data_IF_941262176289
#
_entry.id   IF_941262176289
#
_cell.length_a   1.000
_cell.length_b   1.000
_cell.length_c   1.000
_cell.angle_alpha   90.00
_cell.angle_beta   90.00
_cell.angle_gamma   90.00
#
_symmetry.space_group_name_H-M   'P 1'
#
loop_
_entity.id
_entity.type
_entity.pdbx_description
1 polymer ?
#
# COMPACT_ATOMS: atom_id res chain seq x y z
N UNK A 1 -86.86 20.11 -15.18
CA UNK A 1 -86.29 20.58 -16.61
C UNK A 1 -85.22 20.24 -17.28
N UNK A 2 -85.22 19.65 -18.19
CA UNK A 2 -83.90 19.40 -18.94
C UNK A 2 -82.67 18.04 -18.12
N UNK A 3 -83.16 16.70 -18.72
CA UNK A 3 -82.51 15.64 -20.07
C UNK A 3 -81.41 15.79 -20.59
N UNK A 4 -80.23 15.17 -20.09
CA UNK A 4 -81.11 13.39 -21.45
C UNK A 4 -79.67 12.58 -20.44
N UNK A 5 -80.26 11.02 -20.62
CA UNK A 5 -80.36 10.33 -21.23
C UNK A 5 -78.71 10.09 -21.68
N UNK A 6 -78.04 9.13 -21.99
CA UNK A 6 -78.49 8.06 -22.39
C UNK A 6 -76.90 6.66 -22.38
N UNK A 7 -76.38 5.46 -22.46
CA UNK A 7 -77.71 4.26 -22.42
C UNK A 7 -76.86 3.25 -22.50
N UNK A 8 -77.37 2.00 -21.93
CA UNK A 8 -77.18 0.96 -21.20
C UNK A 8 -76.41 0.34 -22.45
N UNK A 9 -75.51 -0.78 -22.41
CA UNK A 9 -75.60 -2.17 -22.58
C UNK A 9 -73.82 -2.71 -22.67
N UNK A 10 -74.03 -3.90 -21.77
CA UNK A 10 -74.07 -5.25 -21.98
C UNK A 10 -73.40 -6.27 -22.76
N UNK A 11 -72.89 -6.98 -22.45
CA UNK A 11 -73.39 -7.82 -21.04
C UNK A 11 -72.56 -9.38 -21.03
N UNK A 12 -72.89 -10.12 -19.90
CA UNK A 12 -72.15 -11.07 -19.65
C UNK A 12 -70.98 -11.88 -19.97
N UNK A 13 -70.36 -12.49 -18.72
CA UNK A 13 -70.04 -14.07 -18.85
C UNK A 13 -70.31 -13.98 -17.52
N UNK A 14 -71.37 -15.27 -16.95
CA UNK A 14 -71.13 -16.47 -16.06
C UNK A 14 -69.87 -16.93 -15.99
N UNK A 15 -69.53 -17.58 -14.50
CA UNK A 15 -68.83 -18.61 -14.59
C UNK A 15 -68.66 -18.72 -12.87
N UNK A 16 -68.73 -19.59 -12.13
CA UNK A 16 -68.52 -20.30 -10.84
C UNK A 16 -67.28 -20.13 -10.27
N UNK A 17 -67.07 -19.60 -8.65
CA UNK A 17 -66.54 -20.15 -7.95
C UNK A 17 -65.80 -21.71 -8.22
N UNK A 18 -64.70 -21.38 -8.71
CA UNK A 18 -63.94 -23.37 -7.75
C UNK A 18 -62.64 -22.93 -6.82
N UNK A 19 -62.68 -22.84 -5.97
CA UNK A 19 -61.62 -22.57 -5.34
C UNK A 19 -60.60 -23.63 -5.54
N UNK A 20 -59.60 -23.03 -6.26
CA UNK A 20 -58.18 -23.84 -6.23
C UNK A 20 -57.45 -23.44 -4.63
N UNK A 21 -57.35 -23.85 -3.86
CA UNK A 21 -56.16 -23.95 -2.55
C UNK A 21 -55.15 -23.94 -3.27
N UNK A 22 -54.72 -22.67 -3.83
CA UNK A 22 -53.44 -22.44 -4.22
C UNK A 22 -52.67 -22.49 -2.62
N UNK A 23 -51.58 -23.21 -2.34
CA UNK A 23 -51.00 -23.90 -1.27
C UNK A 23 -49.80 -22.98 -2.00
N UNK A 24 -49.88 -21.67 -1.25
CA UNK A 24 -48.45 -20.50 -0.99
C UNK A 24 -47.29 -21.13 -0.72
N UNK A 25 -46.40 -21.06 -1.81
CA UNK A 25 -44.94 -21.36 -1.13
C UNK A 25 -44.94 -21.61 0.36
N UNK A 26 -45.07 -22.88 0.83
CA UNK A 26 -44.46 -23.20 2.39
C UNK A 26 -42.80 -22.57 1.76
N UNK A 27 -42.39 -21.10 3.18
CA UNK A 27 -41.69 -20.63 3.38
C UNK A 27 -40.49 -22.27 3.54
N UNK A 28 -39.96 -22.60 2.78
CA UNK A 28 -38.91 -23.72 3.46
C UNK A 28 -38.36 -22.94 3.99
N UNK A 29 -38.04 -22.73 5.60
CA UNK A 29 -37.11 -22.65 6.60
C UNK A 29 -35.78 -23.12 6.00
N UNK A 30 -35.08 -22.68 5.21
CA UNK A 30 -33.59 -23.23 4.48
C UNK A 30 -32.73 -22.30 4.85
N UNK A 31 -33.13 -21.11 5.02
CA UNK A 31 -32.36 -20.19 4.94
C UNK A 31 -31.78 -20.24 6.72
N UNK A 32 -30.28 -20.26 6.08
CA UNK A 32 -29.54 -20.24 7.47
C UNK A 32 -29.95 -18.88 8.52
N UNK A 33 -30.04 -18.45 9.56
CA UNK A 33 -30.21 -17.21 10.39
C UNK A 33 -29.13 -17.61 11.39
N UNK A 34 -27.92 -17.15 10.82
CA UNK A 34 -26.64 -17.11 11.40
C UNK A 34 -27.19 -15.59 12.12
N UNK A 35 -26.91 -16.28 13.78
CA UNK A 35 -27.26 -15.27 14.83
C UNK A 35 -25.92 -14.31 14.59
N UNK A 36 -26.03 -13.11 14.48
CA UNK A 36 -24.59 -12.21 14.71
C UNK A 36 -23.41 -12.17 14.17
N UNK A 37 -23.81 -11.69 12.64
CA UNK A 37 -22.97 -11.37 11.26
C UNK A 37 -22.89 -9.81 11.71
N UNK A 38 -21.61 -9.42 13.17
CA UNK A 38 -21.39 -7.89 13.05
C UNK A 38 -21.06 -7.53 11.98
N UNK A 39 -20.31 -7.88 11.02
CA UNK A 39 -19.81 -7.80 9.78
C UNK A 39 -20.07 -7.85 8.54
N UNK A 40 -22.28 -8.44 8.66
CA UNK A 40 -22.15 -8.99 7.42
C UNK A 40 -21.67 -10.06 6.15
N UNK A 41 -20.52 -10.59 6.91
CA UNK A 41 -19.88 -11.49 5.79
C UNK A 41 -20.55 -12.97 6.23
N UNK A 42 -20.79 -13.28 4.46
CA UNK A 42 -21.07 -15.11 5.15
C UNK A 42 -20.01 -16.09 5.14
N UNK A 43 -20.12 -16.98 6.00
CA UNK A 43 -19.14 -17.83 6.20
C UNK A 43 -18.63 -18.78 4.26
N UNK A 44 -17.31 -18.03 4.20
CA UNK A 44 -16.77 -18.56 3.03
C UNK A 44 -16.70 -17.94 1.76
N UNK A 45 -17.47 -16.37 2.21
CA UNK A 45 -17.56 -15.14 1.16
C UNK A 45 -16.18 -14.98 0.84
N UNK A 46 -16.26 -15.22 -0.53
CA UNK A 46 -14.75 -14.49 -1.51
C UNK A 46 -14.74 -13.47 -1.03
N UNK A 47 -13.34 -12.63 -0.51
CA UNK A 47 -13.04 -11.99 -0.37
C UNK A 47 -13.21 -10.78 -1.47
N UNK A 48 -13.45 -9.36 -1.12
CA UNK A 48 -13.97 -8.83 -1.69
C UNK A 48 -12.69 -7.92 -2.50
N UNK A 49 -11.78 -8.06 -3.51
CA UNK A 49 -10.65 -7.09 -3.70
C UNK A 49 -10.62 -5.68 -3.33
N UNK A 50 -11.41 -5.42 -3.21
CA UNK A 50 -11.46 -3.55 -2.69
C UNK A 50 -11.77 -3.20 -1.17
N UNK A 51 -12.51 -3.94 -0.78
CA UNK A 51 -13.55 -4.18 1.12
C UNK A 51 -12.53 -4.59 1.71
N UNK A 52 -11.02 -4.39 1.88
CA UNK A 52 -10.43 -5.22 2.65
C UNK A 52 -9.52 -3.85 3.64
N UNK A 53 -8.94 -3.77 4.56
CA UNK A 53 -8.64 -2.72 5.43
C UNK A 53 -7.40 -2.50 5.07
N UNK A 54 -7.78 -1.14 4.99
CA UNK A 54 -6.24 -0.05 5.23
C UNK A 54 -6.31 0.26 6.26
N UNK A 55 -4.55 0.59 6.97
CA UNK A 55 -4.83 0.46 8.37
C UNK A 55 -3.33 1.40 8.73
N UNK A 56 -3.14 2.43 8.77
CA UNK A 56 -1.88 3.48 9.31
C UNK A 56 -1.05 3.02 10.05
N UNK A 57 0.38 2.55 10.58
CA UNK A 57 0.96 2.00 11.37
C UNK A 57 1.92 3.13 12.13
N UNK A 58 2.32 2.97 13.56
CA UNK A 58 3.13 3.94 13.89
C UNK A 58 4.27 3.05 13.84
N UNK A 59 5.49 2.88 13.76
CA UNK A 59 6.77 2.15 13.29
C UNK A 59 7.60 2.26 14.67
N UNK A 60 7.50 3.82 15.36
CA UNK A 60 8.20 3.97 16.25
C UNK A 60 9.22 4.83 16.00
N UNK A 61 9.81 5.81 17.14
CA UNK A 61 10.20 7.21 16.89
C UNK A 61 12.29 7.31 17.34
N UNK A 62 12.75 8.41 16.47
CA UNK A 62 14.25 8.29 16.37
C UNK A 62 14.23 9.63 17.81
N UNK A 63 15.10 9.83 18.13
CA UNK A 63 15.99 11.31 18.80
C UNK A 63 16.57 11.13 18.04
N UNK A 64 16.42 12.86 17.24
CA UNK A 64 17.75 13.17 16.33
C UNK A 64 18.91 13.89 17.18
N UNK A 65 20.28 14.04 16.42
CA UNK A 65 21.34 14.59 17.33
C UNK A 65 20.66 16.42 17.97
N UNK A 66 20.09 16.76 16.81
CA UNK A 66 20.03 18.38 17.62
C UNK A 66 18.75 18.07 18.32
N UNK A 67 18.16 17.23 18.75
CA UNK A 67 17.07 17.21 19.88
C UNK A 67 15.65 16.90 19.79
N UNK A 68 15.45 17.23 18.37
CA UNK A 68 13.97 17.18 17.74
C UNK A 68 13.94 15.29 17.63
N UNK A 69 12.94 14.93 17.19
CA UNK A 69 12.01 13.48 17.22
C UNK A 69 11.75 13.18 15.80
N UNK A 70 12.19 12.27 15.36
CA UNK A 70 11.68 11.62 13.47
C UNK A 70 10.66 10.45 14.22
N UNK A 71 9.50 10.84 13.78
CA UNK A 71 8.11 9.91 13.88
C UNK A 71 7.84 9.40 12.62
N UNK A 72 7.75 7.62 13.15
CA UNK A 72 8.42 6.95 11.82
C UNK A 72 7.15 5.94 11.43
N UNK A 73 6.14 6.72 10.52
CA UNK A 73 4.93 5.85 9.74
C UNK A 73 4.95 5.10 8.80
N UNK A 74 4.10 3.73 8.71
CA UNK A 74 4.17 2.92 7.26
C UNK A 74 2.37 2.59 7.55
N UNK A 75 2.34 1.72 6.51
CA UNK A 75 0.87 0.94 6.34
C UNK A 75 0.83 -0.47 5.87
N UNK A 76 -0.31 -0.80 6.16
CA UNK A 76 -0.73 -2.01 5.70
C UNK A 76 -2.09 -1.91 4.61
N UNK A 77 -2.13 -2.17 3.82
CA UNK A 77 -3.00 -2.14 2.59
C UNK A 77 -3.10 -4.02 2.61
N UNK A 78 -4.25 -4.23 2.80
CA UNK A 78 -5.21 -5.98 2.56
C UNK A 78 -5.89 -6.40 1.31
N UNK A 79 -5.77 -5.25 0.91
CA UNK A 79 -6.60 -4.96 -0.57
C UNK A 79 -5.63 -5.69 -1.49
N UNK A 80 -6.73 -6.24 -2.98
CA UNK A 80 -5.62 -7.01 -3.85
C UNK A 80 -5.09 -5.70 -4.80
N UNK A 81 -5.95 -4.26 -4.76
CA UNK A 81 -5.66 -3.66 -5.54
C UNK A 81 -5.06 -2.44 -4.78
N UNK A 82 -4.08 -1.08 -5.74
CA UNK A 82 -3.84 -0.44 -5.16
C UNK A 82 -4.94 0.72 -4.80
N UNK A 83 -4.76 1.50 -3.91
CA UNK A 83 -5.72 2.50 -2.94
C UNK A 83 -4.82 3.88 -3.15
N UNK A 84 -5.76 4.71 -3.98
CA UNK A 84 -5.56 6.37 -4.05
C UNK A 84 -6.53 7.39 -3.34
N UNK A 85 -6.19 7.64 -2.15
CA UNK A 85 -6.80 8.27 -0.98
C UNK A 85 -5.56 9.45 -0.86
N UNK A 86 -5.96 11.00 -1.69
CA UNK A 86 -5.53 12.38 -1.66
C UNK A 86 -5.79 12.62 -0.22
N UNK A 87 -4.75 13.72 0.23
CA UNK A 87 -4.32 14.32 1.72
C UNK A 87 -5.75 15.48 1.55
N UNK A 88 -6.35 15.25 2.75
CA UNK A 88 -7.97 15.98 2.85
C UNK A 88 -8.53 15.12 3.72
N UNK A 89 -9.60 15.37 3.55
CA UNK A 89 -10.73 15.04 4.84
C UNK A 89 -10.80 12.70 4.78
N UNK A 90 -10.34 12.22 4.23
CA UNK A 90 -10.02 10.62 4.32
C UNK A 90 -8.26 10.59 4.54
N UNK A 91 -7.23 11.68 4.63
CA UNK A 91 -6.16 11.02 4.64
C UNK A 91 -5.47 12.49 5.18
N UNK A 92 -5.65 12.48 6.48
CA UNK A 92 -5.10 13.94 7.53
C UNK A 92 -4.16 13.18 8.43
N UNK A 93 -3.20 14.68 9.11
CA UNK A 93 -3.09 13.97 10.87
C UNK A 93 -3.60 15.73 11.22
N UNK A 94 -3.79 15.43 12.49
CA UNK A 94 -5.14 16.13 13.36
C UNK A 94 -3.85 17.52 13.64
N UNK A 95 -2.44 17.53 13.41
CA UNK A 95 -1.89 18.69 13.80
C UNK A 95 -1.39 19.40 12.52
N UNK A 96 -2.00 20.52 11.84
CA UNK A 96 -1.85 20.79 10.48
C UNK A 96 -0.57 21.22 9.90
N UNK A 97 0.24 21.79 11.11
CA UNK A 97 1.64 21.98 10.93
C UNK A 97 2.41 20.60 10.15
N UNK A 98 1.97 19.89 10.68
CA UNK A 98 2.83 18.35 9.84
C UNK A 98 2.35 17.59 9.07
N UNK A 99 0.80 18.01 8.25
CA UNK A 99 -0.12 17.06 7.13
C UNK A 99 0.75 17.74 6.14
N UNK A 100 0.17 16.68 5.25
CA UNK A 100 0.50 16.86 3.53
C UNK A 100 1.78 16.23 3.15
N UNK A 101 2.65 15.38 4.37
CA UNK A 101 3.47 14.63 3.39
C UNK A 101 3.47 13.06 3.59
N UNK A 102 2.20 12.78 4.27
CA UNK A 102 1.85 11.25 4.28
C UNK A 102 1.24 11.06 2.71
N UNK A 103 1.67 9.41 2.35
CA UNK A 103 1.56 8.86 1.04
C UNK A 103 0.03 9.20 0.38
N UNK A 104 -0.12 9.38 -0.89
CA UNK A 104 -2.07 9.39 -1.42
C UNK A 104 -2.08 7.88 -2.08
N UNK A 105 -0.86 7.06 -2.25
CA UNK A 105 -0.71 6.10 -3.05
C UNK A 105 -0.55 4.73 -1.93
N UNK A 106 -1.27 4.01 -1.65
CA UNK A 106 -1.10 2.81 -0.99
C UNK A 106 -1.19 1.29 -1.43
N UNK A 107 -0.06 0.85 -2.03
CA UNK A 107 0.40 -0.48 -2.78
C UNK A 107 -0.42 -1.59 -1.66
N UNK A 108 -0.97 -2.73 -2.15
CA UNK A 108 -1.12 -3.94 -1.98
C UNK A 108 -0.02 -4.16 -0.78
N UNK A 109 -0.41 -4.72 0.23
CA UNK A 109 0.95 -5.76 1.39
C UNK A 109 1.03 -4.47 2.71
N UNK A 110 2.26 -5.25 3.71
CA UNK A 110 2.51 -3.83 4.74
C UNK A 110 3.98 -3.11 4.30
N UNK A 111 4.09 -2.13 4.38
CA UNK A 111 5.05 -1.00 4.01
C UNK A 111 5.58 -0.37 5.37
N UNK A 112 6.41 -0.64 5.63
CA UNK A 112 7.09 0.31 7.02
C UNK A 112 7.72 1.29 6.78
N UNK A 113 7.69 1.96 7.48
CA UNK A 113 8.60 3.30 7.16
C UNK A 113 9.13 4.20 6.27
N UNK A 114 7.97 4.14 5.52
CA UNK A 114 7.86 4.95 4.70
C UNK A 114 7.77 6.60 4.29
N UNK A 115 7.42 7.38 5.25
CA UNK A 115 7.64 8.53 5.46
C UNK A 115 7.79 8.71 6.98
N UNK A 116 8.04 10.29 7.06
CA UNK A 116 7.89 10.12 8.85
C UNK A 116 7.77 11.64 9.02
N UNK A 117 7.19 12.16 10.49
CA UNK A 117 7.25 13.58 10.92
C UNK A 117 8.45 13.95 11.95
N UNK A 118 8.91 15.10 11.27
CA UNK A 118 10.20 15.75 12.73
C UNK A 118 9.60 16.06 13.68
N UNK A 119 9.31 15.95 14.66
CA UNK A 119 8.90 17.12 16.14
C UNK A 119 10.08 17.99 16.82
N UNK A 120 9.71 19.14 16.71
CA UNK A 120 10.36 19.73 17.09
C UNK A 120 10.47 19.92 19.01
N UNK A 121 11.95 19.96 19.82
CA UNK A 121 12.10 19.85 20.51
C UNK A 121 11.26 19.62 21.84
N UNK A 122 10.46 20.72 21.59
CA UNK A 122 9.77 21.52 22.64
C UNK A 122 7.94 20.56 22.40
N UNK A 123 7.81 20.15 21.40
CA UNK A 123 6.63 19.34 21.64
C UNK A 123 7.07 17.81 21.92
N UNK A 124 7.68 17.22 22.71
CA UNK A 124 7.80 16.06 23.33
C UNK A 124 6.56 15.41 23.34
N UNK A 125 5.62 15.77 24.68
CA UNK A 125 4.58 14.99 24.86
C UNK A 125 3.87 15.00 23.78
N UNK A 126 3.51 16.14 22.62
CA UNK A 126 2.62 15.70 21.63
C UNK A 126 2.21 14.20 21.53
N UNK A 127 0.94 14.36 20.15
CA UNK A 127 0.90 13.29 19.67
C UNK A 127 0.09 13.71 18.03
N UNK A 128 0.70 13.35 17.38
CA UNK A 128 0.54 13.10 15.83
C UNK A 128 -0.49 12.07 15.15
N UNK A 129 -1.65 12.34 14.96
CA UNK A 129 -3.33 11.10 14.57
C UNK A 129 -3.09 11.77 13.40
N UNK A 130 -2.18 10.16 12.71
CA UNK A 130 -2.59 9.85 11.21
C UNK A 130 -3.93 9.14 11.14
N UNK A 131 -4.71 9.83 10.48
CA UNK A 131 -6.00 9.19 9.96
C UNK A 131 -6.83 8.57 8.47
N UNK A 132 -7.25 7.45 7.72
CA UNK A 132 -7.21 7.12 7.11
C UNK A 132 -8.51 6.26 6.55
N UNK A 133 -9.28 7.40 5.46
CA UNK A 133 -10.63 6.00 5.74
C UNK A 133 -11.00 5.98 4.03
N UNK A 134 -11.37 4.56 4.25
CA UNK A 134 -11.47 4.06 2.33
C UNK A 134 -12.89 4.68 2.07
N UNK A 135 -13.02 4.79 0.96
CA UNK A 135 -14.44 4.76 0.19
C UNK A 135 -15.48 4.26 0.29
N UNK A 136 -15.35 2.58 1.08
CA UNK A 136 -16.10 1.96 1.94
C UNK A 136 -16.79 2.31 3.12
N UNK A 137 -16.16 2.76 3.72
CA UNK A 137 -16.54 3.60 5.43
C UNK A 137 -15.56 3.09 6.03
N UNK A 138 -14.56 2.42 6.33
CA UNK A 138 -13.98 1.93 7.22
C UNK A 138 -12.86 3.49 7.61
N UNK A 139 -12.97 3.31 8.92
CA UNK A 139 -11.78 4.56 9.42
C UNK A 139 -10.51 3.60 10.42
N UNK A 140 -9.43 3.90 9.87
CA UNK A 140 -8.54 3.57 10.73
C UNK A 140 -7.58 4.87 10.81
N UNK A 141 -6.64 5.14 12.34
CA UNK A 141 -5.85 5.81 12.83
C UNK A 141 -5.00 5.39 13.75
N UNK A 142 -3.50 5.76 13.74
CA UNK A 142 -2.87 5.57 14.44
C UNK A 142 -2.19 7.18 15.19
N UNK A 143 -1.41 7.07 16.11
CA UNK A 143 -0.83 8.14 17.18
C UNK A 143 0.99 7.80 16.78
N UNK A 144 1.70 8.48 16.35
CA UNK A 144 2.60 8.72 16.41
C UNK A 144 2.74 9.88 17.92
N UNK A 145 3.82 9.83 18.70
CA UNK A 145 4.15 9.83 19.95
C UNK A 145 5.46 9.62 20.52
N UNK A 146 6.33 10.27 20.79
CA UNK A 146 7.09 10.42 22.10
C UNK A 146 7.03 9.37 23.07
N UNK A 147 7.35 8.17 24.05
CA UNK A 147 6.50 7.70 25.08
C UNK A 147 6.75 6.23 25.58
N UNK A 148 6.37 5.55 25.42
CA UNK A 148 6.87 4.21 25.62
C UNK A 148 8.33 3.68 24.81
N UNK A 149 9.40 3.99 25.62
CA UNK A 149 10.99 2.68 25.02
C UNK A 149 10.90 1.72 24.50
N UNK A 150 9.90 0.86 24.23
CA UNK A 150 9.70 0.07 23.62
C UNK A 150 8.98 0.37 22.43
N UNK A 151 9.08 1.71 22.06
CA UNK A 151 8.76 2.34 20.52
C UNK A 151 9.90 3.11 20.05
N UNK A 152 11.06 3.49 20.54
CA UNK A 152 12.02 4.33 20.90
C UNK A 152 12.56 3.34 19.19
N UNK A 153 13.07 4.07 18.38
CA UNK A 153 14.15 3.18 17.23
C UNK A 153 15.67 3.54 17.49
N UNK A 154 16.42 3.33 16.83
CA UNK A 154 17.45 3.41 16.99
C UNK A 154 18.83 3.15 16.05
N UNK A 155 19.69 4.13 15.84
CA UNK A 155 20.57 3.93 14.49
C UNK A 155 21.38 3.01 14.15
N UNK A 156 21.69 2.09 15.58
CA UNK A 156 22.94 1.78 15.85
C UNK A 156 22.95 0.39 15.16
N UNK A 157 24.56 0.40 14.76
CA UNK A 157 24.75 -1.60 14.15
C UNK A 157 23.56 -2.63 14.85
N UNK A 158 23.05 -3.32 14.02
CA UNK A 158 22.26 -4.92 14.36
C UNK A 158 23.52 -5.65 14.80
N UNK A 159 23.41 -6.98 15.41
CA UNK A 159 24.53 -7.67 15.45
C UNK A 159 25.46 -8.19 14.79
N UNK A 160 24.92 -7.95 13.48
CA UNK A 160 25.69 -8.41 11.80
C UNK A 160 26.66 -7.32 11.22
N UNK A 161 26.63 -6.15 11.99
CA UNK A 161 26.87 -5.19 11.26
C UNK A 161 25.67 -4.20 10.25
N UNK A 162 24.50 -4.84 10.35
CA UNK A 162 23.53 -3.98 9.31
C UNK A 162 22.99 -2.74 9.91
N UNK A 163 23.31 -1.57 9.42
CA UNK A 163 22.92 -0.51 9.67
C UNK A 163 21.49 -0.37 8.24
N UNK A 164 21.22 1.38 8.73
CA UNK A 164 20.17 1.77 7.08
C UNK A 164 20.79 2.11 6.25
N UNK A 165 20.63 1.80 5.12
CA UNK A 165 21.04 2.57 3.83
C UNK A 165 20.34 3.47 3.85
N UNK A 166 21.83 4.18 3.13
CA UNK A 166 22.21 5.82 2.72
C UNK A 166 21.55 5.94 1.57
N UNK A 167 21.05 7.24 1.04
CA UNK A 167 20.33 7.60 -0.25
C UNK A 167 20.75 9.57 -0.16
N UNK A 168 21.29 9.37 -1.18
CA UNK A 168 21.43 11.17 -1.48
C UNK A 168 21.38 11.61 -3.67
N UNK A 169 20.87 12.78 -3.60
CA UNK A 169 20.95 13.28 -4.99
C UNK A 169 21.96 13.63 -5.42
N UNK A 170 22.73 13.91 -6.62
CA UNK A 170 23.81 14.47 -7.28
C UNK A 170 24.27 15.52 -6.99
N UNK A 171 22.50 16.78 -6.93
CA UNK A 171 22.54 17.79 -7.29
C UNK A 171 22.38 18.70 -6.03
N UNK A 172 22.51 17.92 -4.82
CA UNK A 172 22.47 19.01 -3.05
C UNK A 172 23.35 17.90 -2.41
N UNK A 173 23.78 19.00 -1.26
CA UNK A 173 24.96 18.13 -0.10
C UNK A 173 23.85 17.95 0.68
N UNK A 174 23.90 16.59 0.46
CA UNK A 174 23.09 15.77 2.15
C UNK A 174 22.90 14.21 1.77
N UNK A 175 22.50 13.83 2.96
CA UNK A 175 22.51 12.25 3.00
C UNK A 175 21.06 11.79 4.00
N UNK A 176 20.59 11.38 3.22
CA UNK A 176 19.00 10.47 3.46
C UNK A 176 19.35 9.03 3.99
N UNK A 177 18.41 9.05 5.28
CA UNK A 177 19.01 7.81 6.44
C UNK A 177 17.67 7.33 6.82
N UNK A 178 17.40 5.54 6.63
CA UNK A 178 16.16 5.36 7.13
C UNK A 178 14.66 6.41 6.95
N UNK A 179 13.32 6.07 7.51
CA UNK A 179 12.32 6.66 7.17
C UNK A 179 12.26 8.07 7.05
N UNK A 180 13.16 9.19 7.60
CA UNK A 180 12.86 10.33 7.11
C UNK A 180 13.80 10.83 6.64
N UNK A 181 14.85 9.82 5.71
CA UNK A 181 15.43 10.37 4.35
C UNK A 181 15.98 11.56 4.14
N UNK A 182 15.43 11.83 2.69
CA UNK A 182 15.56 13.14 2.15
C UNK A 182 15.02 13.88 0.91
N UNK A 183 14.48 14.91 0.91
CA UNK A 183 13.57 15.70 -0.20
C UNK A 183 14.79 16.30 -0.99
N UNK A 184 14.46 16.44 -2.13
CA UNK A 184 14.97 17.14 -3.35
C UNK A 184 15.20 18.54 -2.57
N UNK A 185 16.19 19.35 -2.97
CA UNK A 185 15.83 20.98 -3.27
C UNK A 185 15.36 21.51 -4.44
N UNK A 186 15.38 20.94 -5.44
CA UNK A 186 14.77 21.40 -6.31
C UNK A 186 13.73 20.80 -7.38
N UNK A 187 12.78 20.84 -7.36
CA UNK A 187 11.81 20.29 -8.03
C UNK A 187 12.23 20.61 -9.69
N UNK A 188 11.89 19.02 -10.46
CA UNK A 188 11.94 18.80 -11.41
C UNK A 188 10.76 18.60 -11.84
N UNK A 189 10.86 19.67 -13.37
CA UNK A 189 9.31 19.90 -14.05
C UNK A 189 9.33 19.37 -15.61
N UNK A 190 8.40 18.28 -16.24
CA UNK A 190 8.45 17.41 -17.17
C UNK A 190 6.62 18.18 -18.13
N UNK A 191 7.25 17.85 -19.69
CA UNK A 191 5.59 17.69 -20.19
C UNK A 191 5.14 16.14 -20.15
N UNK A 192 3.61 16.15 -19.75
CA UNK A 192 3.18 14.87 -19.49
C UNK A 192 3.49 14.16 -21.28
N UNK A 193 3.17 13.15 -20.83
CA UNK A 193 4.14 11.94 -22.00
C UNK A 193 5.69 12.26 -22.35
N UNK A 194 6.46 13.13 -21.68
CA UNK A 194 7.88 13.18 -21.98
C UNK A 194 8.73 12.57 -20.83
N UNK A 195 9.90 11.86 -21.22
CA UNK A 195 10.40 11.01 -19.83
C UNK A 195 11.30 11.62 -18.95
N UNK A 196 11.30 11.79 -18.04
CA UNK A 196 12.10 12.56 -17.23
C UNK A 196 13.01 11.84 -16.26
N UNK A 197 14.27 11.79 -16.70
CA UNK A 197 15.73 10.96 -15.85
C UNK A 197 15.54 11.76 -14.53
N UNK A 198 15.66 10.43 -13.12
CA UNK A 198 15.94 10.64 -11.92
C UNK A 198 17.24 10.00 -11.99
N UNK A 199 17.61 10.42 -10.76
CA UNK A 199 18.66 9.70 -10.53
C UNK A 199 19.29 9.83 -8.60
N UNK A 200 19.26 8.56 -8.15
CA UNK A 200 19.78 8.83 -6.76
C UNK A 200 21.26 7.73 -6.50
N UNK A 201 21.49 8.44 -5.73
CA UNK A 201 22.88 7.51 -4.89
C UNK A 201 22.61 6.73 -3.93
N UNK A 202 22.78 5.52 -3.54
CA UNK A 202 22.10 4.45 -2.57
C UNK A 202 23.84 4.00 -1.88
N UNK A 203 24.33 3.57 -0.77
CA UNK A 203 24.99 2.95 0.19
C UNK A 203 24.89 1.98 0.58
N UNK A 204 25.08 1.53 1.09
CA UNK A 204 25.09 0.67 2.15
C UNK A 204 26.55 0.63 3.10
N UNK A 205 26.42 1.68 4.27
CA UNK A 205 27.14 1.58 5.33
C UNK A 205 27.86 0.70 6.10
N UNK A 206 26.94 0.04 6.11
CA UNK A 206 27.13 -1.52 7.09
C UNK A 206 28.31 -1.89 7.00
N UNK A 207 28.95 -1.96 8.29
CA UNK A 207 30.40 -2.80 8.07
C UNK A 207 30.04 -4.51 9.19
N UNK A 208 30.30 -5.78 8.10
CA UNK A 208 30.41 -6.44 8.38
C UNK A 208 31.07 -7.94 8.10
N UNK A 209 31.43 -8.74 9.30
CA UNK A 209 32.31 -9.77 9.52
C UNK A 209 32.29 -10.63 7.72
N UNK A 210 33.43 -10.51 6.76
CA UNK A 210 33.47 -11.28 5.70
C UNK A 210 34.02 -12.63 5.79
N UNK A 211 34.33 -13.18 6.72
CA UNK A 211 34.76 -14.35 7.31
C UNK A 211 33.22 -15.19 7.33
N UNK A 212 32.36 -14.50 7.24
CA UNK A 212 30.97 -15.19 7.78
C UNK A 212 30.51 -15.09 6.36
N UNK A 213 30.03 -16.46 5.67
CA UNK A 213 29.55 -17.09 4.67
C UNK A 213 28.28 -16.02 4.62
N UNK A 214 27.33 -15.83 5.57
CA UNK A 214 26.26 -15.12 5.02
C UNK A 214 26.66 -13.49 4.94
N UNK A 215 27.33 -13.08 4.97
CA UNK A 215 27.55 -11.44 4.77
C UNK A 215 28.32 -11.46 3.57
N UNK A 216 29.23 -12.30 2.59
CA UNK A 216 29.56 -11.97 1.67
C UNK A 216 29.35 -11.27 0.36
N UNK A 217 27.93 -11.29 0.59
CA UNK A 217 27.21 -10.30 -0.63
C UNK A 217 25.88 -9.90 -0.14
N UNK A 218 25.34 -8.92 0.54
CA UNK A 218 24.41 -8.12 1.15
C UNK A 218 23.89 -7.40 -0.48
N UNK A 219 22.84 -7.80 -1.04
CA UNK A 219 22.66 -6.64 -2.21
C UNK A 219 21.43 -5.49 -1.73
N UNK A 220 22.16 -4.35 -2.03
CA UNK A 220 21.39 -2.94 -1.89
C UNK A 220 20.36 -2.86 -2.66
N UNK A 221 19.17 -2.36 -2.84
CA UNK A 221 17.84 -2.41 -3.57
C UNK A 221 16.99 -1.11 -3.19
N UNK A 222 17.21 -0.22 -5.01
CA UNK A 222 16.84 0.74 -4.65
C UNK A 222 15.26 0.58 -5.02
N UNK A 223 13.98 0.96 -4.61
CA UNK A 223 13.02 1.02 -5.20
C UNK A 223 12.12 2.27 -5.38
N UNK A 224 11.85 2.15 -6.43
CA UNK A 224 11.09 3.89 -7.17
C UNK A 224 9.06 3.70 -6.69
N UNK A 225 8.57 4.53 -5.91
CA UNK A 225 7.51 4.32 -6.02
C UNK A 225 6.69 6.10 -6.15
N UNK A 226 5.50 5.95 -6.43
CA UNK A 226 4.82 6.94 -6.26
C UNK A 226 4.25 7.14 -4.87
N UNK A 227 5.02 8.47 -4.17
CA UNK A 227 4.29 8.60 -2.68
C UNK A 227 2.60 9.62 -2.61
N UNK A 228 3.28 10.51 -3.58
CA UNK A 228 1.71 11.42 -3.90
C UNK A 228 1.56 11.20 -4.96
N UNK A 229 0.43 11.84 -5.61
CA UNK A 229 -0.10 12.46 -6.91
C UNK A 229 -1.58 11.89 -7.87
N UNK A 230 -2.23 12.43 -8.54
CA UNK A 230 -3.26 12.29 -8.79
C UNK A 230 -3.12 11.22 -10.04
N UNK A 231 -2.20 10.91 -10.76
CA UNK A 231 -1.88 10.15 -12.28
C UNK A 231 -1.01 9.12 -11.99
N UNK A 232 -1.14 8.08 -12.64
CA UNK A 232 -0.25 6.76 -12.67
C UNK A 232 1.23 7.50 -13.50
N UNK A 233 2.52 7.28 -12.57
CA UNK A 233 3.66 7.19 -13.01
C UNK A 233 4.72 5.99 -13.51
N UNK A 234 4.47 5.82 -14.64
CA UNK A 234 5.42 4.66 -15.11
C UNK A 234 6.86 4.60 -14.89
N UNK A 235 7.74 3.75 -14.48
CA UNK A 235 8.41 3.53 -14.48
C UNK A 235 9.73 2.76 -15.16
N UNK A 236 10.76 3.06 -16.23
CA UNK A 236 11.58 2.64 -16.86
C UNK A 236 12.98 2.51 -16.45
N UNK A 237 14.10 1.64 -16.61
CA UNK A 237 15.60 1.50 -16.07
C UNK A 237 15.85 2.37 -17.03
N UNK A 238 17.23 3.33 -16.62
CA UNK A 238 18.15 4.06 -17.45
C UNK A 238 18.89 2.79 -18.05
N UNK A 239 19.12 3.69 -19.31
CA UNK A 239 20.27 2.08 -19.72
C UNK A 239 21.36 1.88 -19.32
N UNK A 240 21.90 2.99 -18.31
CA UNK A 240 23.23 2.63 -17.46
C UNK A 240 22.69 1.98 -16.33
N UNK A 241 21.73 1.42 -15.96
CA UNK A 241 21.40 -0.04 -15.15
C UNK A 241 20.62 -0.51 -15.31
N UNK A 242 20.86 -1.26 -16.31
CA UNK A 242 20.16 -2.27 -17.18
C UNK A 242 19.46 -3.64 -16.43
N UNK A 243 18.45 -3.98 -17.09
CA UNK A 243 17.91 -5.39 -16.59
C UNK A 243 18.75 -6.41 -16.54
N UNK A 244 18.96 -7.37 -15.49
CA UNK A 244 19.74 -8.26 -15.64
C UNK A 244 19.54 -9.61 -16.42
N UNK A 245 19.25 -10.08 -17.34
CA UNK A 245 18.99 -10.66 -18.63
C UNK A 245 19.17 -12.13 -17.25
N UNK A 246 18.44 -12.48 -16.74
CA UNK A 246 18.40 -13.83 -16.10
C UNK A 246 18.50 -14.84 -17.38
N UNK A 247 19.30 -15.42 -17.83
CA UNK A 247 19.51 -16.58 -18.71
C UNK A 247 18.25 -17.12 -18.21
N UNK A 248 17.42 -17.78 -19.62
CA UNK A 248 16.27 -18.92 -19.68
C UNK A 248 17.09 -19.90 -19.52
N UNK A 249 16.07 -20.56 -18.16
CA UNK A 249 17.02 -21.70 -17.63
C UNK A 249 17.21 -23.08 -18.71
N UNK A 250 17.90 -23.31 -19.48
CA UNK A 250 17.97 -24.54 -20.33
C UNK A 250 17.26 -25.29 -20.21
N UNK A 251 16.59 -26.23 -21.42
CA UNK A 251 15.67 -26.79 -21.68
C UNK A 251 14.98 -27.76 -20.19
N UNK A 252 16.27 -28.42 -20.06
CA UNK A 252 16.24 -29.03 -18.38
C UNK A 252 16.08 -28.61 -17.17
N UNK A 253 16.33 -27.49 -17.22
CA UNK A 253 16.01 -26.68 -15.90
C UNK A 253 14.77 -25.78 -15.51
N UNK A 254 14.52 -25.50 -16.88
CA UNK A 254 12.95 -25.15 -17.32
C UNK A 254 11.76 -26.57 -16.93
N UNK A 255 12.23 -27.40 -17.18
CA UNK A 255 11.27 -28.77 -17.25
C UNK A 255 11.47 -29.38 -15.43
N UNK A 256 12.61 -28.76 -14.97
CA UNK A 256 12.53 -28.99 -13.39
C UNK A 256 11.87 -28.65 -13.23
N UNK A 257 11.78 -26.54 -13.08
CA UNK A 257 10.83 -26.32 -12.39
C UNK A 257 9.09 -26.27 -12.86
N UNK A 258 9.17 -26.55 -13.66
CA UNK A 258 7.73 -26.92 -13.92
C UNK A 258 6.96 -28.45 -13.59
N UNK A 259 8.39 -29.26 -13.22
CA UNK A 259 7.71 -30.46 -12.48
C UNK A 259 8.08 -30.08 -10.89
N UNK A 260 8.33 -29.00 -10.35
CA UNK A 260 8.49 -28.57 -9.39
C UNK A 260 7.44 -28.27 -8.93
N UNK A 261 5.95 -28.36 -9.35
CA UNK A 261 4.68 -28.10 -9.51
C UNK A 261 4.29 -26.25 -9.88
N UNK A 262 2.79 -26.57 -9.55
CA UNK A 262 2.46 -24.73 -10.03
C UNK A 262 2.61 -23.57 -8.93
N UNK A 263 3.04 -23.69 -7.55
CA UNK A 263 3.80 -22.54 -7.22
C UNK A 263 5.32 -22.28 -7.28
N UNK A 264 6.11 -23.11 -7.92
CA UNK A 264 7.25 -22.63 -8.79
C UNK A 264 7.39 -22.02 -9.99
N UNK A 265 6.42 -22.54 -10.73
CA UNK A 265 6.17 -22.01 -11.90
C UNK A 265 5.27 -20.42 -12.02
N UNK A 266 4.37 -20.54 -10.84
CA UNK A 266 3.96 -18.85 -10.23
C UNK A 266 4.97 -17.81 -10.02
N UNK A 267 6.07 -18.19 -8.87
CA UNK A 267 7.15 -17.92 -8.50
C UNK A 267 7.79 -16.93 -9.80
N UNK A 268 8.27 -17.85 -10.61
CA UNK A 268 9.08 -17.49 -12.32
C UNK A 268 7.90 -16.23 -12.95
N UNK A 269 6.84 -16.35 -12.70
CA UNK A 269 5.73 -15.42 -14.01
C UNK A 269 5.34 -14.34 -13.38
N UNK A 270 5.31 -14.12 -12.07
CA UNK A 270 5.87 -13.17 -10.97
C UNK A 270 6.46 -11.89 -11.05
N UNK A 271 7.42 -12.05 -11.75
CA UNK A 271 8.43 -10.98 -12.35
C UNK A 271 8.15 -10.20 -13.71
N UNK A 272 6.96 -10.37 -14.12
CA UNK A 272 6.16 -9.61 -14.97
C UNK A 272 4.99 -9.15 -14.42
N UNK A 273 5.28 -8.16 -13.16
CA UNK A 273 3.98 -7.67 -13.01
C UNK A 273 3.22 -6.35 -13.49
N UNK A 274 2.30 -6.10 -13.03
CA UNK A 274 1.59 -4.68 -13.29
C UNK A 274 2.16 -3.27 -13.13
N UNK A 275 1.73 -2.50 -13.20
CA UNK A 275 2.77 -1.23 -12.89
C UNK A 275 2.59 -0.74 -11.51
N UNK A 276 3.82 -1.13 -10.72
CA UNK A 276 4.19 -1.25 -9.21
C UNK A 276 5.44 -0.69 -9.16
N UNK A 277 5.80 -1.12 -7.97
CA UNK A 277 7.38 -0.08 -7.72
C UNK A 277 8.37 -0.38 -8.36
N UNK A 278 9.45 0.15 -9.22
CA UNK A 278 10.26 -0.27 -10.08
C UNK A 278 11.61 -0.62 -9.03
N UNK A 279 11.82 -1.41 -9.21
CA UNK A 279 13.59 -2.24 -8.28
C UNK A 279 14.43 -2.36 -8.99
N UNK A 280 15.17 -2.11 -8.64
CA UNK A 280 16.89 -1.73 -9.27
C UNK A 280 17.92 -2.28 -8.57
N UNK A 281 18.66 -3.68 -8.45
CA UNK A 281 19.44 -4.34 -7.56
C UNK A 281 20.89 -3.33 -7.22
N UNK A 282 21.23 -3.44 -6.82
CA UNK A 282 22.95 -2.72 -6.37
C UNK A 282 23.65 -3.72 -6.26
N UNK A 283 24.35 -4.89 -6.61
CA UNK A 283 24.98 -5.36 -6.66
C UNK A 283 26.34 -5.57 -5.60
N UNK A 284 27.04 -4.26 -5.69
CA UNK A 284 28.06 -4.26 -5.13
C UNK A 284 28.04 -3.12 -3.49
N UNK A 285 26.31 -3.24 -2.95
CA UNK A 285 26.09 -2.36 -1.90
C UNK A 285 26.17 -1.07 -1.91
N UNK A 286 26.09 -0.51 -3.37
CA UNK A 286 26.41 0.84 -3.58
C UNK A 286 26.13 1.15 -5.08
N UNK A 287 25.90 2.29 -5.54
CA UNK A 287 25.63 2.74 -6.85
C UNK A 287 24.26 3.34 -7.29
N UNK A 288 24.19 4.17 -8.53
CA UNK A 288 23.54 5.21 -9.05
C UNK A 288 22.05 4.39 -9.70
N UNK A 289 20.89 4.64 -9.08
CA UNK A 289 19.80 3.75 -9.47
C UNK A 289 18.65 5.12 -10.29
#
# INVERSE_FOLDING_TARGET
MMRQLSKTVGGIALSLLLSVTLAGPAILEAQVQVPDASDGRWPLQPSSPGNNTLAPFFEGWYVNEDGTYSLSFGYVNTNLDTLYIPIGENNFLDQAQFDGVQPTVFFPGRHRGIWSVTLPADMEDASVWWTLMTQYGHTTRVPGRIGSVAYELDWMPRPHGSVTPRVSFDSQSGVGQGPPGIFAERTQAVAVGSPLTLSVNATDPSERDQDDARNVSVPLRVVWSQLQGPGPVEYTRHESNPEVEVEEPDSATAARIAAAGPAAAAAFRRRRGPPGPQVVPLSEGQGTA
#
